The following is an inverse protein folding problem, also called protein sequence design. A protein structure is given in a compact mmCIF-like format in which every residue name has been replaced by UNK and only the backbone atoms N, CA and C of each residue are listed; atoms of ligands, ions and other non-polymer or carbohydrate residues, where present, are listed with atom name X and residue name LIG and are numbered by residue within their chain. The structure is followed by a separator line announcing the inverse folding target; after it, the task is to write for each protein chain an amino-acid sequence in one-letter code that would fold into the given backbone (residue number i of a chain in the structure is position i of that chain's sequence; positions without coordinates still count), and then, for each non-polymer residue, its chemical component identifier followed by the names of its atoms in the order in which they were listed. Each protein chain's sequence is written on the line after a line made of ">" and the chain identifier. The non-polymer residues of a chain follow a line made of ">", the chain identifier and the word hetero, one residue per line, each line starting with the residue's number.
data_IF_342287656848
#
_entry.id   IF_342287656848
#
_cell.length_a   1.000
_cell.length_b   1.000
_cell.length_c   1.000
_cell.angle_alpha   90.00
_cell.angle_beta   90.00
_cell.angle_gamma   90.00
#
_symmetry.space_group_name_H-M   'P 1'
#
loop_
_entity.id
_entity.type
_entity.pdbx_description
1 polymer ?
#
# COMPACT_ATOMS: atom_id res chain seq x y z
N UNK A 1 9.64 -16.84 -5.40
CA UNK A 1 8.68 -17.10 -4.99
C UNK A 1 8.56 -16.69 -3.11
N UNK A 2 7.55 -16.30 -2.85
CA UNK A 2 7.21 -15.45 -1.61
C UNK A 2 6.91 -16.35 0.07
N UNK A 3 7.01 -18.06 -0.89
CA UNK A 3 6.03 -18.75 0.04
C UNK A 3 7.40 -19.37 1.28
N UNK A 4 8.24 -19.57 0.74
CA UNK A 4 9.65 -20.40 1.74
C UNK A 4 10.04 -19.40 2.61
N UNK A 5 10.18 -17.84 2.48
CA UNK A 5 10.59 -17.11 3.33
C UNK A 5 9.45 -16.81 4.37
N UNK A 6 7.81 -16.64 4.12
CA UNK A 6 7.01 -16.55 4.97
C UNK A 6 6.61 -17.64 6.13
N UNK A 7 6.69 -18.95 5.38
CA UNK A 7 6.42 -19.89 6.07
C UNK A 7 7.56 -20.51 7.40
N UNK A 8 9.05 -19.98 7.07
CA UNK A 8 10.08 -19.71 7.95
C UNK A 8 9.81 -18.98 8.77
N UNK A 9 9.75 -17.84 8.53
CA UNK A 9 9.06 -16.55 9.76
C UNK A 9 8.15 -17.16 10.47
N UNK A 10 7.07 -17.86 10.01
CA UNK A 10 6.01 -18.29 10.74
C UNK A 10 6.62 -19.21 11.43
N UNK A 11 7.27 -20.29 10.68
CA UNK A 11 7.82 -21.05 12.20
C UNK A 11 8.81 -20.83 13.25
N UNK A 12 9.45 -19.67 12.59
CA UNK A 12 10.48 -19.23 13.90
C UNK A 12 9.53 -17.90 14.71
N UNK A 13 7.93 -17.98 14.90
CA UNK A 13 7.04 -17.23 15.12
C UNK A 13 7.44 -16.02 15.21
N UNK A 14 7.93 -15.23 13.92
CA UNK A 14 8.56 -13.91 13.60
C UNK A 14 7.14 -13.14 13.01
N UNK A 15 6.34 -14.06 12.09
CA UNK A 15 4.97 -13.66 11.74
C UNK A 15 3.93 -14.64 12.56
N UNK A 16 2.70 -13.80 12.64
CA UNK A 16 1.53 -14.78 12.87
C UNK A 16 1.17 -15.45 11.83
N UNK A 17 0.80 -16.99 12.18
CA UNK A 17 0.08 -17.60 11.00
C UNK A 17 -1.51 -16.54 10.48
N UNK A 18 -1.06 -16.47 9.05
CA UNK A 18 -1.86 -15.22 8.33
C UNK A 18 -2.30 -16.12 6.82
N UNK A 19 -2.92 -15.67 6.46
CA UNK A 19 -3.84 -15.68 5.05
C UNK A 19 -2.69 -14.70 3.99
N UNK A 20 -2.13 -15.34 3.01
CA UNK A 20 -1.94 -14.52 2.00
C UNK A 20 -2.37 -14.65 0.57
N UNK A 21 -2.96 -13.34 0.39
CA UNK A 21 -3.45 -13.27 -0.72
C UNK A 21 -2.65 -12.41 -2.00
N UNK A 22 -2.08 -13.25 -2.94
CA UNK A 22 -1.36 -12.56 -3.76
C UNK A 22 -2.43 -12.51 -5.06
N UNK A 23 -2.49 -11.39 -5.56
CA UNK A 23 -3.47 -10.77 -6.69
C UNK A 23 -2.46 -10.66 -8.16
N UNK A 24 -2.69 -11.20 -9.11
CA UNK A 24 -2.08 -11.00 -10.48
C UNK A 24 -2.06 -9.64 -10.67
N UNK A 25 -1.36 -9.04 -11.60
CA UNK A 25 -1.44 -7.45 -11.85
C UNK A 25 -1.76 -7.88 -13.67
N UNK A 26 -1.69 -9.08 -14.39
CA UNK A 26 -2.61 -9.38 -15.65
C UNK A 26 -0.96 -9.32 -16.50
N UNK A 27 -1.23 -8.13 -17.02
CA UNK A 27 -0.05 -7.48 -17.89
C UNK A 27 0.57 -5.93 -17.18
N UNK A 28 1.00 -5.00 -18.14
CA UNK A 28 1.69 -3.72 -17.52
C UNK A 28 0.20 -2.59 -18.00
N UNK A 29 -0.48 -3.06 -19.01
CA UNK A 29 -1.50 -1.56 -19.03
C UNK A 29 -2.55 -1.70 -18.35
N UNK A 30 -2.83 -3.56 -17.30
CA UNK A 30 -3.73 -3.64 -16.83
C UNK A 30 -3.66 -3.02 -15.48
N UNK A 31 -2.31 -3.33 -15.16
CA UNK A 31 -1.37 -2.76 -13.90
C UNK A 31 -1.52 -1.46 -13.95
N UNK A 32 -1.19 -0.63 -14.74
CA UNK A 32 -1.32 0.66 -15.25
C UNK A 32 -2.58 1.35 -15.59
N UNK A 33 -3.93 0.67 -15.52
CA UNK A 33 -5.00 1.01 -15.35
C UNK A 33 -5.74 1.08 -13.76
N UNK A 34 -5.36 -0.33 -13.19
CA UNK A 34 -5.93 -0.62 -11.76
C UNK A 34 -5.21 -0.14 -10.89
N UNK A 35 -4.03 0.31 -10.44
CA UNK A 35 -3.16 0.26 -9.68
C UNK A 35 -3.14 1.43 -8.98
N UNK A 36 -2.89 2.46 -9.85
CA UNK A 36 -2.94 4.14 -9.51
C UNK A 36 -3.95 4.29 -9.74
N UNK A 37 -4.35 4.58 -7.83
CA UNK A 37 -5.82 5.19 -6.95
C UNK A 37 -6.99 4.85 -7.82
N UNK A 38 -7.29 4.12 -8.97
CA UNK A 38 -8.45 3.44 -9.31
C UNK A 38 -8.94 2.77 -8.22
N UNK A 39 -10.65 3.54 -7.73
CA UNK A 39 -11.41 2.73 -7.00
C UNK A 39 -12.05 1.58 -7.45
N UNK A 40 -12.69 1.12 -8.97
CA UNK A 40 -13.24 -0.03 -8.98
C UNK A 40 -12.48 -0.75 -8.33
N UNK A 41 -11.10 -1.01 -8.45
CA UNK A 41 -9.98 -2.21 -8.29
C UNK A 41 -10.23 -2.32 -7.02
N UNK A 42 -10.20 -1.54 -5.89
CA UNK A 42 -10.56 -2.16 -4.54
C UNK A 42 -11.80 -2.12 -4.43
N UNK A 43 -13.09 -1.41 -4.58
CA UNK A 43 -14.59 -1.82 -4.48
C UNK A 43 -14.32 -3.72 -4.80
N UNK A 44 -13.85 -4.10 -6.03
CA UNK A 44 -13.75 -5.64 -6.89
C UNK A 44 -13.16 -6.56 -5.45
N UNK A 45 -12.18 -6.16 -5.04
CA UNK A 45 -11.13 -6.61 -4.15
C UNK A 45 -12.25 -6.77 -3.07
N UNK A 46 -12.98 -5.70 -2.13
CA UNK A 46 -13.58 -5.97 -1.19
C UNK A 46 -15.01 -6.44 -1.21
N UNK A 47 -15.60 -5.99 -2.57
CA UNK A 47 -16.87 -6.70 -2.58
C UNK A 47 -17.04 -8.41 -3.49
N UNK A 48 -16.44 -8.16 -4.01
CA UNK A 48 -15.63 -9.80 -4.83
C UNK A 48 -15.17 -10.80 -4.15
N UNK A 49 -14.04 -10.06 -4.36
CA UNK A 49 -12.58 -11.54 -4.11
C UNK A 49 -12.43 -11.59 -2.63
N UNK A 50 -12.36 -10.81 -1.64
CA UNK A 50 -12.36 -10.90 0.14
C UNK A 50 -13.62 -12.18 0.29
N UNK A 51 -14.70 -11.64 -0.02
CA UNK A 51 -15.62 -12.79 0.48
C UNK A 51 -15.57 -14.45 -0.43
N UNK A 52 -15.28 -14.15 -1.42
CA UNK A 52 -14.61 -15.46 -2.28
C UNK A 52 -13.40 -16.18 -1.21
N UNK A 53 -12.49 -15.49 -1.06
CA UNK A 53 -11.37 -16.12 -0.32
C UNK A 53 -11.56 -16.63 1.03
N UNK A 54 -12.40 -15.53 1.90
CA UNK A 54 -12.80 -15.85 3.40
C UNK A 54 -13.60 -17.21 3.58
N UNK A 55 -14.43 -17.57 2.23
CA UNK A 55 -15.37 -18.86 2.16
C UNK A 55 -14.19 -19.94 2.03
N UNK A 56 -12.95 -19.91 1.50
CA UNK A 56 -11.67 -20.62 1.33
C UNK A 56 -10.87 -20.72 2.48
N UNK A 57 -10.70 -19.73 2.92
CA UNK A 57 -9.31 -19.67 4.03
C UNK A 57 -9.96 -18.15 5.12
N UNK A 58 -10.82 -19.18 6.15
CA UNK A 58 -11.12 -17.62 6.93
C UNK A 58 -10.30 -16.96 7.65
N UNK A 59 -10.46 -15.14 7.63
CA UNK A 59 -9.32 -14.81 8.41
C UNK A 59 -9.96 -13.13 8.98
N UNK A 60 -9.43 -12.33 9.59
CA UNK A 60 -10.22 -11.33 10.00
C UNK A 60 -10.70 -10.06 9.63
N UNK A 61 -11.71 -9.60 10.24
CA UNK A 61 -12.22 -8.31 9.75
C UNK A 61 -11.62 -7.21 10.33
N UNK A 62 -10.98 -7.50 11.48
CA UNK A 62 -9.94 -6.29 11.84
C UNK A 62 -8.99 -5.47 11.17
N UNK A 63 -9.84 -4.11 10.78
CA UNK A 63 -8.39 -3.23 9.93
C UNK A 63 -6.98 -3.43 10.67
N UNK A 64 -6.74 -3.25 12.11
CA UNK A 64 -5.93 -3.22 12.60
C UNK A 64 -4.64 -4.05 12.64
N UNK A 65 -5.16 -5.18 11.92
CA UNK A 65 -4.41 -6.40 11.22
C UNK A 65 -4.50 -7.06 10.01
N UNK A 66 -5.76 -6.15 9.20
CA UNK A 66 -5.49 -6.24 7.49
C UNK A 66 -4.55 -5.27 6.96
N UNK A 67 -3.41 -6.00 6.37
CA UNK A 67 -2.14 -5.49 5.35
C UNK A 67 -2.31 -5.37 3.78
N UNK A 68 -2.26 -4.43 3.34
CA UNK A 68 -2.00 -4.20 2.03
C UNK A 68 -0.41 -3.64 1.81
N UNK A 69 0.35 -4.67 0.72
CA UNK A 69 1.24 -4.57 0.50
C UNK A 69 1.97 -4.53 -0.85
N UNK A 70 2.52 -3.51 -1.29
CA UNK A 70 3.50 -3.30 -2.91
C UNK A 70 4.51 -2.27 -3.18
N UNK A 71 4.65 -2.46 -4.36
CA UNK A 71 5.82 -1.51 -4.29
C UNK A 71 5.37 -0.75 -5.79
N UNK A 72 6.30 0.04 -5.79
CA UNK A 72 6.09 1.00 -6.76
C UNK A 72 4.55 1.46 -7.12
N UNK A 73 3.81 0.90 -8.19
CA UNK A 73 2.34 1.38 -8.54
C UNK A 73 1.51 0.81 -7.43
N UNK A 74 1.81 -0.85 -6.90
CA UNK A 74 1.03 -1.30 -6.03
C UNK A 74 1.72 -0.58 -4.56
N UNK A 75 2.78 -0.07 -4.20
CA UNK A 75 2.97 0.99 -3.14
C UNK A 75 1.61 2.25 -3.47
N UNK A 76 1.53 3.03 -3.89
CA UNK A 76 0.65 3.75 -4.29
C UNK A 76 -0.56 3.17 -3.95
N UNK A 77 -1.07 2.11 -5.06
CA UNK A 77 -2.37 1.26 -4.53
C UNK A 77 -2.58 1.10 -3.13
N UNK A 78 -1.25 0.56 -2.68
CA UNK A 78 -1.62 0.08 -1.04
C UNK A 78 -2.06 1.65 -0.30
N UNK A 79 -1.44 2.24 -0.53
CA UNK A 79 -1.41 3.63 0.53
C UNK A 79 -2.82 4.39 -0.35
N UNK A 80 -3.34 4.07 -0.96
CA UNK A 80 -4.93 4.64 -1.59
C UNK A 80 -5.66 3.89 -1.06
N UNK A 81 -5.82 2.34 -0.97
CA UNK A 81 -6.73 1.49 -0.37
C UNK A 81 -7.21 1.67 1.51
N UNK A 82 -6.08 2.33 1.76
CA UNK A 82 -5.51 2.74 3.64
C UNK A 82 -6.21 3.83 3.72
N UNK A 83 -5.98 4.79 3.06
CA UNK A 83 -6.81 6.28 3.28
C UNK A 83 -8.39 6.55 2.58
N UNK A 84 -8.82 5.78 1.31
CA UNK A 84 -9.71 5.55 1.68
C UNK A 84 -10.87 4.29 2.04
N UNK A 85 -10.21 3.37 2.54
CA UNK A 85 -11.30 2.55 3.51
C UNK A 85 -10.04 1.49 4.63
N UNK A 86 -10.01 2.77 5.54
CA UNK A 86 -9.06 2.48 7.00
C UNK A 86 -9.74 1.73 7.56
N UNK A 87 -11.12 1.45 7.73
CA UNK A 87 -11.98 0.33 8.43
C UNK A 87 -11.94 -0.83 7.37
N UNK A 88 -11.48 -1.06 6.59
CA UNK A 88 -10.77 -2.47 5.89
C UNK A 88 -9.79 -2.95 5.81
N UNK A 89 -8.91 -1.86 5.73
CA UNK A 89 -6.89 -2.03 5.28
C UNK A 89 -6.23 -1.07 6.47
N UNK A 90 -6.30 -1.32 7.49
CA UNK A 90 -5.98 -0.68 8.45
C UNK A 90 -4.12 -0.70 8.78
N UNK A 91 -3.15 -1.37 8.00
CA UNK A 91 -2.21 -1.48 8.13
C UNK A 91 -1.36 -1.51 6.37
N UNK A 92 -0.55 -0.89 6.09
CA UNK A 92 0.48 -0.63 4.74
C UNK A 92 1.83 -0.84 5.05
N UNK A 93 2.00 -1.35 3.89
CA UNK A 93 3.82 -1.66 3.48
C UNK A 93 3.50 -0.98 1.87
N UNK A 94 4.39 0.07 1.77
CA UNK A 94 4.25 1.05 1.06
C UNK A 94 5.74 1.24 0.64
N UNK A 95 6.80 0.23 -0.49
CA UNK A 95 7.58 0.31 -0.79
C UNK A 95 8.41 0.70 -2.60
N UNK A 96 9.08 1.96 -2.79
CA UNK A 96 9.40 3.14 -3.52
C UNK A 96 7.76 3.44 -4.11
N UNK A 97 7.01 3.62 -3.36
CA UNK A 97 5.67 4.16 -4.22
C UNK A 97 5.59 5.24 -4.82
N UNK A 98 5.26 5.30 -6.07
CA UNK A 98 4.83 6.00 -7.42
C UNK A 98 3.96 7.03 -6.88
N UNK A 99 4.08 7.93 -5.54
CA UNK A 99 3.52 9.02 -5.10
C UNK A 99 3.74 10.45 -5.96
N UNK A 100 4.34 10.73 -7.05
CA UNK A 100 4.71 11.73 -8.06
C UNK A 100 3.51 11.28 -9.37
N UNK A 101 2.87 10.01 -9.11
CA UNK A 101 1.63 9.53 -10.40
C UNK A 101 0.41 10.80 -9.95
N UNK A 102 0.12 11.38 -10.90
CA UNK A 102 0.10 11.18 -12.61
C UNK A 102 1.46 11.95 -13.21
N UNK A 103 2.01 12.99 -12.85
CA UNK A 103 3.08 13.51 -13.16
C UNK A 103 4.43 12.92 -12.64
N UNK A 104 5.39 12.06 -13.76
CA UNK A 104 6.33 11.52 -13.65
C UNK A 104 7.62 13.03 -13.75
N UNK A 105 6.99 13.60 -14.24
CA UNK A 105 8.46 14.82 -14.67
C UNK A 105 8.70 15.41 -13.06
N UNK A 106 8.43 14.88 -12.00
CA UNK A 106 8.26 15.65 -10.64
C UNK A 106 7.76 16.99 -10.59
N UNK A 107 7.51 18.52 -11.31
CA UNK A 107 6.84 19.19 -11.86
C UNK A 107 5.83 19.61 -10.65
N UNK A 108 5.11 18.48 -10.53
CA UNK A 108 3.35 18.47 -10.00
C UNK A 108 3.79 17.63 -8.90
N UNK A 109 2.26 17.99 -8.25
CA UNK A 109 2.50 17.70 -6.63
C UNK A 109 1.59 15.90 -7.10
N UNK A 110 2.19 14.86 -6.93
CA UNK A 110 1.37 13.47 -7.33
C UNK A 110 -0.11 13.76 -6.29
N UNK A 111 -1.31 12.98 -7.01
CA UNK A 111 -2.86 13.12 -6.74
C UNK A 111 -3.40 12.65 -4.89
N UNK A 112 -2.09 11.88 -4.64
CA UNK A 112 -2.58 11.29 -3.49
C UNK A 112 -1.74 13.10 -2.49
N UNK A 113 -0.93 13.25 -2.59
CA UNK A 113 -0.10 14.40 -1.80
C UNK A 113 -0.94 15.28 -2.23
N UNK A 114 -1.65 15.68 -3.26
CA UNK A 114 -1.82 16.84 -3.47
C UNK A 114 -3.44 16.90 -2.18
N UNK A 115 -4.27 15.85 -2.56
CA UNK A 115 -5.68 15.42 -1.86
C UNK A 115 -5.50 15.34 -0.25
N UNK A 116 -4.55 15.11 0.23
CA UNK A 116 -4.12 15.02 1.84
C UNK A 116 -3.35 16.56 2.28
N UNK A 117 -2.80 17.42 0.84
CA UNK A 117 -2.32 18.56 1.55
C UNK A 117 -3.44 19.54 1.68
N UNK A 118 -4.76 19.31 0.57
CA UNK A 118 -5.96 20.40 0.46
C UNK A 118 -6.85 19.38 2.18
N UNK A 119 -6.61 18.39 2.58
CA UNK A 119 -7.68 18.02 3.99
C UNK A 119 -8.27 17.24 3.36
N UNK A 120 -8.57 16.50 2.06
CA UNK A 120 -9.69 15.80 1.71
C UNK A 120 -9.46 13.97 1.91
N UNK A 121 -8.41 13.87 2.51
CA UNK A 121 -8.09 12.92 2.97
C UNK A 121 -7.28 12.69 4.41
N UNK A 122 -7.82 12.27 5.17
CA UNK A 122 -7.65 11.92 6.81
C UNK A 122 -7.51 10.43 6.92
N UNK A 123 -5.56 10.40 7.16
CA UNK A 123 -4.74 9.52 7.18
C UNK A 123 -5.00 9.17 8.87
N UNK A 124 -6.10 8.15 9.31
CA UNK A 124 -6.47 8.12 10.70
C UNK A 124 -6.28 6.56 11.24
N UNK A 125 -5.63 6.25 12.23
CA UNK A 125 -5.93 5.21 12.58
C UNK A 125 -5.49 3.90 11.70
N UNK A 126 -4.40 4.89 11.11
CA UNK A 126 -2.86 3.83 10.55
C UNK A 126 -2.11 3.34 10.71
N UNK A 127 -1.23 1.89 10.54
CA UNK A 127 -0.11 1.63 10.57
C UNK A 127 0.43 1.59 9.22
N UNK A 128 1.92 2.30 9.15
CA UNK A 128 2.34 2.78 8.33
C UNK A 128 3.41 2.08 7.59
N UNK A 129 3.98 1.34 6.53
CA UNK A 129 5.55 1.06 6.71
C UNK A 129 6.21 1.52 5.17
N UNK A 130 6.14 2.72 5.74
CA UNK A 130 7.21 3.50 4.41
C UNK A 130 8.68 2.87 3.73
N UNK A 131 8.76 3.02 2.68
CA UNK A 131 10.21 2.45 2.45
C UNK A 131 10.43 3.11 0.97
N UNK A 132 11.86 3.45 0.85
CA UNK A 132 12.18 4.36 -0.77
C UNK A 132 13.81 4.14 -0.48
N UNK A 133 14.02 4.16 -1.88
CA UNK A 133 15.37 3.76 -1.97
C UNK A 133 16.13 5.27 -2.29
N UNK A 134 17.64 5.71 -1.12
CA UNK A 134 18.12 6.93 -1.83
C UNK A 134 18.77 6.98 -3.37
N UNK A 135 18.84 6.01 -4.01
CA UNK A 135 19.39 6.06 -5.08
C UNK A 135 18.36 6.00 -6.55
N UNK A 136 16.74 6.66 -6.10
CA UNK A 136 15.87 6.67 -6.35
C UNK A 136 15.11 8.33 -6.57
N UNK A 137 15.73 9.41 -6.88
CA UNK A 137 15.81 10.78 -6.45
C UNK A 137 14.53 10.97 -6.47
N UNK A 138 13.71 10.88 -7.54
CA UNK A 138 12.68 11.35 -7.75
C UNK A 138 11.46 10.36 -7.19
N UNK A 139 11.59 9.24 -6.92
CA UNK A 139 10.84 8.70 -6.03
C UNK A 139 10.87 8.33 -4.35
N UNK A 140 12.22 8.88 -4.18
CA UNK A 140 12.57 8.93 -2.89
C UNK A 140 12.14 10.70 -2.44
N UNK A 141 11.99 11.97 -3.06
CA UNK A 141 11.56 12.62 -2.80
C UNK A 141 9.80 12.56 -2.69
N UNK A 142 9.13 12.08 -3.60
CA UNK A 142 7.90 12.17 -3.68
C UNK A 142 7.64 11.17 -2.58
N UNK A 143 7.98 9.85 -1.41
CA UNK A 143 8.04 9.24 -0.46
C UNK A 143 8.27 10.50 0.43
N UNK A 144 9.35 10.91 0.48
CA UNK A 144 9.31 12.36 1.57
C UNK A 144 8.09 13.13 1.85
N UNK A 145 8.18 13.55 0.69
CA UNK A 145 6.74 14.89 0.32
C UNK A 145 5.78 14.04 1.17
N UNK A 146 5.10 12.81 0.46
CA UNK A 146 4.31 11.91 1.37
C UNK A 146 4.15 11.86 2.47
N UNK A 147 5.27 11.68 3.16
CA UNK A 147 5.53 11.25 4.76
C UNK A 147 5.43 12.69 5.78
N UNK A 148 5.25 13.81 5.05
CA UNK A 148 5.65 15.08 5.86
C UNK A 148 3.58 15.42 5.72
N UNK A 149 3.01 14.64 5.18
CA UNK A 149 1.42 14.64 5.59
C UNK A 149 0.51 13.70 6.00
N UNK A 150 1.56 13.07 6.61
CA UNK A 150 1.43 11.34 7.63
C UNK A 150 1.43 11.83 9.17
N UNK A 151 2.08 12.93 9.68
CA UNK A 151 2.84 13.36 10.91
C UNK A 151 1.78 12.45 12.50
N UNK A 152 0.75 11.95 11.66
CA UNK A 152 0.06 11.83 13.75
C UNK A 152 -0.42 10.10 13.19
N UNK A 153 0.18 9.53 12.57
CA UNK A 153 0.22 7.69 12.49
C UNK A 153 1.12 7.37 12.75
N UNK A 154 1.22 5.90 13.01
CA UNK A 154 1.88 5.26 13.27
C UNK A 154 2.82 4.76 12.27
N UNK A 155 4.03 5.23 12.27
CA UNK A 155 4.91 5.60 10.80
C UNK A 155 6.37 4.18 11.16
N UNK A 156 6.27 3.57 10.07
CA UNK A 156 7.77 3.04 10.23
C UNK A 156 8.68 3.49 8.80
N UNK A 157 9.64 4.59 8.69
CA UNK A 157 10.24 4.99 7.71
C UNK A 157 11.46 4.17 7.43
N UNK A 158 11.74 3.55 6.05
CA UNK A 158 13.18 3.39 6.02
C UNK A 158 13.77 3.72 4.98
N UNK A 159 14.73 3.92 4.81
CA UNK A 159 15.45 4.27 3.64
C UNK A 159 16.74 3.19 3.57
N UNK A 160 16.36 2.90 2.11
CA UNK A 160 17.60 1.80 1.72
C UNK A 160 18.34 2.46 0.54
N UNK A 161 19.09 1.71 0.87
CA UNK A 161 20.62 1.85 -0.54
C UNK A 161 19.53 1.96 -1.84
N UNK A 162 18.93 1.29 -2.24
CA UNK A 162 18.08 1.14 -3.53
C UNK A 162 19.36 0.46 -4.72
#
# INVERSE_FOLDING_TARGET
>A
PVWAPLAGLTREKRLPPAVYLLIDAIDNPHRAAELPCNEAFWLAVQEELLPMVHRLAPFSDRADRTVVAGQSFGGLASMFAALYWPQRFGCVLSQSGSYWWPHRGGAQTGLLIDRLSRGELHPQGLRIWLEAGIREPIIFRANQALLAHLEQQTIFWRQVDG
#
